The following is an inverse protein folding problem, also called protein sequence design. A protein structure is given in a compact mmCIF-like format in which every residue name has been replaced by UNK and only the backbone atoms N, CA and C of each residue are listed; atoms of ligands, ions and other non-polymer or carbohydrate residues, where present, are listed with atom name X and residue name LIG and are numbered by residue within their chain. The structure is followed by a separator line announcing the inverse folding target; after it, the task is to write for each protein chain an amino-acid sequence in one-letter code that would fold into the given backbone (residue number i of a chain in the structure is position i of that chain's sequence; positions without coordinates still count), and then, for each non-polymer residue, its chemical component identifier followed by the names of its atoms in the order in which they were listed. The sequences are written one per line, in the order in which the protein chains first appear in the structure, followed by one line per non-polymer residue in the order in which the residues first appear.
data_IF_294659655908
#
_entry.id   IF_294659655908
#
_cell.length_a   1.000
_cell.length_b   1.000
_cell.length_c   1.000
_cell.angle_alpha   90.00
_cell.angle_beta   90.00
_cell.angle_gamma   90.00
#
_symmetry.space_group_name_H-M   'P 1'
#
loop_
_entity.id
_entity.type
_entity.pdbx_description
1 polymer ?
#
# COMPACT_ATOMS: atom_id res chain seq x y z
N UNK A 1 0.51 0.62 14.66
CA UNK A 1 0.33 -0.77 14.52
C UNK A 1 1.18 -0.91 13.70
N UNK A 2 1.36 -2.60 12.68
CA UNK A 2 1.37 -3.49 12.19
C UNK A 2 0.25 -3.62 11.03
N UNK A 3 0.08 -3.10 10.04
CA UNK A 3 -0.90 -3.43 8.79
C UNK A 3 -0.33 -4.70 7.43
N UNK A 4 -0.89 -5.90 6.85
CA UNK A 4 -0.65 -6.07 5.85
C UNK A 4 -1.87 -5.59 4.54
N UNK A 5 -1.45 -5.39 3.39
CA UNK A 5 -2.08 -5.13 2.45
C UNK A 5 -1.83 -5.56 1.31
N UNK A 6 -3.04 -6.83 0.65
CA UNK A 6 -2.48 -6.71 -0.47
C UNK A 6 -3.34 -6.23 -1.43
N UNK A 7 -2.59 -6.26 -2.91
CA UNK A 7 -3.14 -5.24 -4.01
C UNK A 7 -2.48 -3.70 -3.52
N UNK A 8 -1.50 -3.51 -2.88
CA UNK A 8 -0.73 -2.28 -2.06
C UNK A 8 -0.40 -1.40 -3.46
N UNK A 9 0.25 -2.10 -4.62
CA UNK A 9 0.33 -1.21 -5.87
C UNK A 9 -0.86 -0.81 -6.50
N UNK A 10 -2.01 -0.82 -6.26
CA UNK A 10 -3.79 -0.43 -6.70
C UNK A 10 -3.88 0.94 -6.00
N UNK A 11 -5.02 1.42 -6.71
CA UNK A 11 -5.06 2.69 -6.44
C UNK A 11 -5.85 2.78 -5.41
N UNK A 12 -6.63 2.39 -4.91
CA UNK A 12 -6.82 2.21 -3.20
C UNK A 12 -5.56 1.80 -2.31
N UNK A 13 -5.14 0.63 -2.49
CA UNK A 13 -4.04 -0.07 -1.70
C UNK A 13 -3.06 1.01 -1.13
N UNK A 14 -2.45 1.45 -2.57
CA UNK A 14 -1.71 2.59 -1.84
C UNK A 14 -1.76 3.84 -1.21
N UNK A 15 -3.08 4.36 -1.15
CA UNK A 15 -3.80 5.71 -0.37
C UNK A 15 -3.94 5.05 0.90
N UNK A 16 -4.20 4.05 1.44
CA UNK A 16 -4.24 3.43 2.21
C UNK A 16 -3.05 3.08 2.78
N UNK A 17 -2.21 2.61 2.26
CA UNK A 17 -0.43 2.57 2.39
C UNK A 17 -0.37 4.14 3.14
N UNK A 18 -0.62 5.27 2.54
CA UNK A 18 -0.02 6.12 2.79
C UNK A 18 -0.58 7.08 3.79
N UNK A 19 -1.73 7.07 3.76
CA UNK A 19 -2.85 7.29 5.20
C UNK A 19 -2.22 6.47 6.64
N UNK A 20 -1.92 5.34 6.40
CA UNK A 20 -1.44 4.76 7.61
C UNK A 20 0.19 4.70 8.24
N UNK A 21 0.62 5.26 7.24
CA UNK A 21 2.15 5.61 7.03
C UNK A 21 1.97 6.57 7.97
N UNK A 22 1.00 7.92 7.47
CA UNK A 22 0.67 9.03 8.15
C UNK A 22 0.34 9.04 9.60
N UNK A 23 -0.11 7.92 9.93
CA UNK A 23 -0.60 7.53 11.07
C UNK A 23 0.66 7.23 12.03
N UNK A 24 1.69 7.13 11.40
CA UNK A 24 2.81 6.30 12.49
C UNK A 24 2.94 5.01 12.29
N UNK A 25 2.11 4.63 11.50
CA UNK A 25 1.85 2.76 11.64
C UNK A 25 2.89 2.21 10.71
N UNK A 26 3.14 0.91 10.91
CA UNK A 26 4.12 -0.21 10.30
C UNK A 26 3.35 -0.76 9.23
N UNK A 27 3.42 -0.27 7.23
CA UNK A 27 2.58 -1.38 6.63
C UNK A 27 3.64 -1.76 5.54
N UNK A 28 3.06 -3.69 5.47
CA UNK A 28 3.73 -4.01 4.52
C UNK A 28 2.67 -4.34 3.30
N UNK A 29 2.93 -4.40 1.86
CA UNK A 29 2.34 -4.72 0.96
C UNK A 29 2.73 -5.85 -0.01
N UNK A 30 1.81 -6.70 -0.10
CA UNK A 30 1.94 -7.54 -0.84
C UNK A 30 1.08 -7.77 -1.90
N UNK A 31 1.85 -7.57 -3.22
CA UNK A 31 1.00 -7.32 -4.58
C UNK A 31 1.72 -8.00 -5.66
N UNK A 32 1.41 -8.50 -6.79
CA UNK A 32 1.77 -9.26 -8.13
C UNK A 32 1.67 -8.21 -9.35
N UNK A 33 1.64 -7.46 -9.31
CA UNK A 33 1.41 -6.17 -10.32
C UNK A 33 0.63 -6.56 -11.02
N UNK A 34 -0.40 -7.14 -11.35
CA UNK A 34 -1.08 -7.76 -12.33
C UNK A 34 -2.10 -6.47 -12.90
N UNK A 35 -2.77 -5.53 -11.91
CA UNK A 35 -3.30 -4.22 -12.58
C UNK A 35 -2.39 -3.28 -11.48
N UNK A 36 -1.97 -3.73 -10.78
CA UNK A 36 -0.68 -2.49 -10.00
C UNK A 36 -0.05 -1.49 -10.66
N UNK A 37 1.06 -0.77 -10.11
CA UNK A 37 1.52 -0.18 -10.76
C UNK A 37 2.63 0.32 -9.74
N UNK A 38 3.80 0.32 -9.90
CA UNK A 38 5.04 0.78 -8.89
C UNK A 38 4.92 2.18 -9.04
N UNK A 39 4.39 3.24 -9.74
CA UNK A 39 4.20 4.83 -9.84
C UNK A 39 2.79 5.04 -9.17
N UNK A 40 2.86 4.36 -8.41
CA UNK A 40 1.32 4.45 -7.32
C UNK A 40 2.38 4.01 -5.95
N UNK A 41 3.07 4.08 -5.69
CA UNK A 41 4.21 3.98 -4.33
C UNK A 41 5.52 4.93 -4.38
N UNK A 42 4.98 5.88 -3.60
CA UNK A 42 5.64 6.94 -3.29
C UNK A 42 7.16 6.95 -2.35
#
# INVERSE_FOLDING_TARGET
MRALITGGAGFIGSHLADRLLGRGDQVLLLDDLSTGRLSNIA
#
